data_IF_416945147228
#
_entry.id   IF_416945147228
#
_cell.length_a   1.000
_cell.length_b   1.000
_cell.length_c   1.000
_cell.angle_alpha   90.00
_cell.angle_beta   90.00
_cell.angle_gamma   90.00
#
_symmetry.space_group_name_H-M   'P 1'
#
loop_
_entity.id
_entity.type
_entity.pdbx_description
1 polymer ?
#
# COMPACT_ATOMS: atom_id res chain seq x y z
N UNK A 1 15.89 -22.52 -10.89
CA UNK A 1 15.67 -22.33 -12.37
C UNK A 1 14.94 -21.47 -12.87
N UNK A 2 15.06 -21.06 -13.92
CA UNK A 2 13.91 -20.45 -14.92
C UNK A 2 13.47 -20.41 -15.74
N UNK A 3 12.61 -20.93 -15.84
CA UNK A 3 11.44 -21.76 -17.17
C UNK A 3 12.44 -22.85 -16.82
N UNK A 4 13.17 -23.57 -17.81
CA UNK A 4 13.60 -25.01 -18.37
C UNK A 4 15.50 -24.94 -17.49
N UNK A 5 15.52 -23.13 -17.54
CA UNK A 5 17.20 -23.21 -17.22
C UNK A 5 17.66 -23.34 -15.64
N UNK A 6 18.50 -24.35 -15.77
CA UNK A 6 19.13 -24.65 -14.54
C UNK A 6 20.29 -23.46 -14.55
N UNK A 7 20.75 -22.95 -13.27
CA UNK A 7 21.41 -21.93 -12.82
C UNK A 7 21.93 -22.02 -11.97
N UNK A 8 23.36 -22.62 -12.38
CA UNK A 8 24.17 -23.55 -11.60
C UNK A 8 25.48 -22.10 -11.05
N UNK A 9 25.90 -21.07 -11.85
CA UNK A 9 27.02 -20.66 -11.53
C UNK A 9 26.25 -19.16 -10.47
N UNK A 10 25.24 -18.49 -10.21
CA UNK A 10 25.24 -17.40 -9.24
C UNK A 10 24.52 -18.25 -8.51
N UNK A 11 24.04 -19.37 -8.30
CA UNK A 11 23.61 -20.16 -6.75
C UNK A 11 24.38 -20.47 -6.04
N UNK A 12 24.79 -19.74 -4.72
CA UNK A 12 25.38 -20.03 -3.53
C UNK A 12 25.07 -21.80 -2.98
N UNK A 13 25.84 -22.73 -3.17
CA UNK A 13 25.08 -23.87 -2.36
C UNK A 13 25.48 -24.50 -0.43
N UNK A 14 24.69 -24.37 0.24
CA UNK A 14 25.52 -25.19 1.34
C UNK A 14 25.47 -26.62 0.97
N UNK A 15 26.92 -27.04 1.64
CA UNK A 15 26.97 -28.65 1.80
C UNK A 15 25.84 -29.68 2.23
N UNK A 16 25.94 -30.73 2.11
CA UNK A 16 24.87 -31.65 3.08
C UNK A 16 25.37 -32.04 4.24
N UNK A 17 24.55 -31.83 5.29
CA UNK A 17 24.93 -32.17 7.03
C UNK A 17 24.04 -32.64 7.23
N UNK A 18 24.39 -33.82 8.05
CA UNK A 18 23.51 -34.95 8.68
C UNK A 18 22.45 -34.14 10.06
N UNK A 19 21.76 -34.71 10.25
CA UNK A 19 20.51 -34.10 11.67
C UNK A 19 21.09 -34.96 12.42
N UNK A 20 20.25 -35.02 13.60
CA UNK A 20 20.52 -36.08 14.94
C UNK A 20 19.30 -37.41 14.41
N UNK A 21 18.32 -37.12 13.70
CA UNK A 21 17.23 -37.75 13.42
C UNK A 21 17.51 -38.76 12.21
N UNK A 22 18.69 -39.05 11.42
CA UNK A 22 19.22 -39.51 10.77
C UNK A 22 19.11 -38.66 9.07
N UNK A 23 18.12 -37.95 9.31
CA UNK A 23 18.27 -37.20 7.77
C UNK A 23 19.20 -36.43 7.67
N UNK A 24 19.21 -35.58 6.57
CA UNK A 24 19.92 -34.49 5.88
C UNK A 24 19.58 -32.85 5.56
N UNK A 25 20.08 -31.95 5.58
CA UNK A 25 19.79 -30.80 5.36
C UNK A 25 20.58 -30.40 4.22
N UNK A 26 20.19 -29.14 3.39
CA UNK A 26 21.37 -28.92 2.32
C UNK A 26 20.45 -27.64 1.93
N UNK A 27 20.83 -26.54 1.08
CA UNK A 27 20.19 -25.00 0.75
C UNK A 27 20.90 -24.86 -0.16
N UNK A 28 20.31 -24.17 -1.24
CA UNK A 28 21.09 -22.98 -2.12
C UNK A 28 20.05 -21.76 -2.33
N UNK A 29 20.91 -20.60 -2.34
CA UNK A 29 20.46 -19.59 -2.44
C UNK A 29 20.57 -18.45 -3.70
N UNK A 30 19.72 -17.88 -3.82
CA UNK A 30 19.98 -17.08 -5.65
C UNK A 30 19.46 -15.56 -5.05
N UNK A 31 20.51 -14.97 -5.44
CA UNK A 31 20.26 -12.97 -5.14
C UNK A 31 19.40 -12.79 -6.95
N UNK A 32 17.79 -12.48 -6.52
CA UNK A 32 16.79 -12.27 -7.57
C UNK A 32 16.38 -10.71 -7.32
N UNK A 33 16.28 -10.29 -8.57
CA UNK A 33 15.45 -8.89 -7.93
C UNK A 33 14.15 -8.96 -8.22
N UNK A 34 13.50 -7.86 -7.40
CA UNK A 34 12.00 -8.50 -6.85
C UNK A 34 11.15 -8.55 -8.05
N UNK A 35 11.40 -8.23 -9.05
CA UNK A 35 10.65 -8.20 -10.45
C UNK A 35 10.80 -9.55 -11.22
N UNK A 36 11.63 -10.23 -10.94
CA UNK A 36 12.05 -11.51 -11.27
C UNK A 36 12.35 -12.73 -10.60
N UNK A 37 11.59 -12.49 -9.44
CA UNK A 37 11.31 -13.52 -8.43
C UNK A 37 10.48 -14.51 -8.65
N UNK A 38 9.37 -14.39 -9.20
CA UNK A 38 8.19 -15.07 -9.82
C UNK A 38 8.50 -15.97 -10.76
N UNK A 39 9.80 -15.92 -11.63
CA UNK A 39 10.23 -16.38 -12.88
C UNK A 39 10.72 -17.27 -12.17
N UNK A 40 11.60 -17.51 -10.79
CA UNK A 40 12.47 -18.43 -10.54
C UNK A 40 11.49 -19.49 -9.65
N UNK A 41 12.28 -20.96 -9.38
CA UNK A 41 12.03 -22.27 -9.11
C UNK A 41 12.80 -22.67 -8.50
N UNK A 42 12.59 -23.27 -7.20
CA UNK A 42 13.52 -24.01 -6.59
C UNK A 42 13.10 -25.68 -6.94
N UNK A 43 14.22 -26.32 -7.74
CA UNK A 43 14.21 -27.62 -7.75
C UNK A 43 14.97 -28.66 -7.20
N UNK A 44 13.96 -29.94 -6.51
CA UNK A 44 14.96 -30.61 -5.79
C UNK A 44 14.87 -31.89 -6.23
N UNK A 45 15.93 -32.83 -6.50
CA UNK A 45 15.96 -34.18 -6.62
C UNK A 45 16.35 -34.66 -5.37
N UNK A 46 15.65 -35.89 -5.44
CA UNK A 46 15.73 -36.68 -4.36
C UNK A 46 16.26 -38.17 -4.99
N UNK A 47 16.66 -39.11 -4.87
CA UNK A 47 16.99 -40.92 -4.99
C UNK A 47 15.93 -41.32 -4.64
N UNK A 48 14.72 -41.73 -3.25
CA UNK A 48 13.45 -41.83 -3.13
C UNK A 48 11.96 -40.71 -4.01
N UNK A 49 12.59 -39.71 -4.66
CA UNK A 49 11.32 -39.57 -5.40
C UNK A 49 11.59 -39.82 -6.92
N UNK A 50 10.15 -40.15 -7.31
CA UNK A 50 10.22 -40.47 -9.13
C UNK A 50 10.62 -38.81 -9.94
N UNK A 51 9.44 -37.82 -8.98
CA UNK A 51 9.71 -36.78 -9.54
C UNK A 51 10.09 -35.75 -8.89
N UNK A 52 10.69 -34.84 -9.22
CA UNK A 52 11.56 -33.60 -8.36
C UNK A 52 10.85 -32.75 -8.03
N UNK A 53 10.67 -31.93 -6.90
CA UNK A 53 10.21 -31.33 -6.32
C UNK A 53 10.36 -29.61 -6.80
N UNK A 54 9.21 -28.95 -7.35
CA UNK A 54 9.29 -28.11 -7.76
C UNK A 54 8.79 -26.68 -6.52
N UNK A 55 9.07 -25.61 -6.15
CA UNK A 55 8.92 -24.68 -5.02
C UNK A 55 9.20 -23.13 -5.95
N UNK A 56 7.86 -22.59 -5.60
CA UNK A 56 8.07 -21.04 -6.57
C UNK A 56 8.29 -20.35 -4.76
N UNK A 57 8.76 -19.30 -5.13
CA UNK A 57 8.66 -17.98 -4.09
C UNK A 57 7.44 -17.34 -3.99
N UNK A 58 7.60 -17.41 -2.72
CA UNK A 58 6.59 -17.58 -1.46
C UNK A 58 6.38 -15.84 -1.60
N UNK A 59 4.75 -15.34 -1.79
CA UNK A 59 4.13 -14.01 -2.33
C UNK A 59 4.73 -13.25 -1.12
N UNK A 60 5.46 -12.16 -1.24
CA UNK A 60 5.43 -10.77 -0.32
C UNK A 60 4.29 -10.35 0.28
N UNK A 61 3.93 -10.51 1.85
CA UNK A 61 2.52 -10.23 2.21
C UNK A 61 1.95 -8.86 1.64
N UNK A 62 3.30 -8.07 1.59
CA UNK A 62 3.31 -6.60 1.78
C UNK A 62 2.77 -5.89 1.06
N UNK A 63 2.45 -6.20 -0.27
CA UNK A 63 1.67 -5.43 -1.28
C UNK A 63 0.41 -4.78 -1.37
N UNK A 64 -0.51 -5.73 -0.59
CA UNK A 64 -1.95 -5.63 -0.65
C UNK A 64 -2.13 -4.68 0.68
N UNK A 65 -1.24 -5.08 1.76
CA UNK A 65 -1.57 -4.29 3.21
C UNK A 65 -1.06 -2.89 2.72
N UNK A 66 -0.18 -2.14 2.06
CA UNK A 66 0.19 -0.74 1.57
C UNK A 66 -0.81 -0.37 0.82
N UNK A 67 -1.55 -0.29 -0.02
CA UNK A 67 -2.55 -0.77 -0.82
C UNK A 67 -3.49 0.18 -0.13
N UNK A 68 -3.98 -1.03 0.92
CA UNK A 68 -5.25 -1.14 1.73
C UNK A 68 -5.41 0.78 2.69
N UNK A 69 -4.29 0.23 3.63
CA UNK A 69 -3.96 1.13 4.36
C UNK A 69 -4.13 3.10 3.38
N UNK A 70 -3.02 2.93 2.29
CA UNK A 70 -3.25 4.07 1.61
C UNK A 70 -4.90 4.48 1.21
N UNK A 71 -5.56 3.70 0.21
CA UNK A 71 -6.73 3.84 0.45
C UNK A 71 -7.62 4.60 1.52
N UNK A 72 -7.81 3.73 2.67
CA UNK A 72 -8.08 4.40 4.08
C UNK A 72 -7.85 5.49 4.38
N UNK A 73 -6.29 5.85 4.26
CA UNK A 73 -6.20 7.15 4.57
C UNK A 73 -6.54 8.19 3.46
N UNK A 74 -6.60 8.33 2.31
CA UNK A 74 -7.00 9.21 1.15
C UNK A 74 -8.90 9.02 1.64
N UNK A 75 -9.63 8.19 1.62
CA UNK A 75 -11.06 8.44 2.35
C UNK A 75 -11.46 8.93 3.18
N UNK A 76 -10.31 8.70 4.64
CA UNK A 76 -10.63 9.92 5.67
C UNK A 76 -10.61 11.20 5.43
N UNK A 77 -9.41 11.45 4.71
CA UNK A 77 -9.58 13.24 4.32
C UNK A 77 -10.51 13.20 3.59
N UNK A 78 -10.98 12.85 2.70
CA UNK A 78 -12.15 12.91 1.94
C UNK A 78 -13.27 13.64 2.20
N UNK A 79 -13.32 12.37 3.45
CA UNK A 79 -14.61 12.61 4.16
C UNK A 79 -14.95 14.22 5.45
N UNK A 80 -13.43 14.36 6.08
CA UNK A 80 -13.21 15.65 6.66
C UNK A 80 -13.20 16.54 6.39
N UNK A 81 -12.76 16.66 4.96
CA UNK A 81 -12.96 18.03 3.96
C UNK A 81 -14.13 18.10 3.47
N UNK A 82 -15.05 17.25 3.11
CA UNK A 82 -16.80 17.39 2.80
C UNK A 82 -17.12 17.55 4.26
N UNK A 83 -17.06 16.89 5.40
CA UNK A 83 -17.88 17.78 6.23
C UNK A 83 -17.55 19.21 6.98
N UNK A 84 -16.34 19.99 6.89
CA UNK A 84 -15.95 21.13 6.94
C UNK A 84 -16.61 22.00 6.08
N UNK A 85 -16.30 21.87 4.95
CA UNK A 85 -17.34 22.61 3.39
C UNK A 85 -18.20 22.67 4.22
N UNK A 86 -19.40 20.96 3.97
CA UNK A 86 -20.64 21.50 4.30
C UNK A 86 -20.99 22.49 5.69
N UNK A 87 -20.16 22.32 6.85
CA UNK A 87 -20.41 23.18 7.81
C UNK A 87 -20.65 24.56 7.81
N UNK A 88 -19.56 25.17 7.08
CA UNK A 88 -19.05 26.26 6.27
C UNK A 88 -20.01 26.93 5.65
N UNK A 89 -20.50 26.08 4.58
CA UNK A 89 -21.94 26.73 3.95
C UNK A 89 -22.74 26.82 4.48
N UNK A 90 -22.97 25.70 5.50
CA UNK A 90 -24.21 26.06 6.24
C UNK A 90 -24.41 27.51 7.11
N UNK A 91 -23.11 27.88 7.84
CA UNK A 91 -23.17 28.78 8.57
C UNK A 91 -22.96 30.15 7.81
N UNK A 92 -22.44 30.39 6.53
CA UNK A 92 -22.17 31.79 5.33
C UNK A 92 -23.87 31.81 4.98
N UNK A 93 -24.78 30.43 4.71
CA UNK A 93 -26.20 30.31 4.29
C UNK A 93 -27.36 30.86 5.29
N UNK A 94 -27.10 30.71 6.23
CA UNK A 94 -27.71 31.22 7.73
C UNK A 94 -27.54 32.97 7.74
N UNK A 95 -26.71 33.21 7.59
CA UNK A 95 -26.37 35.04 7.91
C UNK A 95 -26.56 35.78 6.65
N UNK A 96 -27.08 35.16 5.56
CA UNK A 96 -27.69 35.98 4.05
C UNK A 96 -29.25 36.02 4.65
N UNK A 97 -30.20 36.34 5.31
CA UNK A 97 -31.37 36.67 5.58
C UNK A 97 -31.37 37.86 6.94
N UNK A 98 -30.60 38.37 7.50
CA UNK A 98 -30.90 39.66 8.28
C UNK A 98 -30.43 40.77 7.93
N UNK A 99 -29.79 41.65 7.04
CA UNK A 99 -29.53 42.37 6.46
C UNK A 99 -29.73 43.49 5.65
N UNK A 100 -30.83 44.09 5.55
CA UNK A 100 -31.34 45.03 5.03
C UNK A 100 -32.09 46.03 5.57
N UNK A 101 -31.44 46.82 6.37
CA UNK A 101 -32.67 48.10 6.24
C UNK A 101 -31.55 48.84 7.40
N UNK A 102 -30.30 49.38 7.30
CA UNK A 102 -30.15 50.56 7.12
C UNK A 102 -29.33 51.33 6.58
N UNK A 103 -29.48 52.67 6.09
CA UNK A 103 -29.02 53.61 4.73
C UNK A 103 -29.80 54.88 4.76
N UNK A 104 -28.92 55.46 5.69
CA UNK A 104 -28.66 57.72 5.50
C UNK A 104 -29.59 57.86 5.15
N UNK A 105 -30.25 58.77 5.92
CA UNK A 105 -30.39 60.30 5.53
C UNK A 105 -30.41 61.29 6.46
N UNK A 106 -28.74 61.42 6.36
CA UNK A 106 -27.94 62.94 6.95
C UNK A 106 -28.56 64.26 6.13
N UNK A 107 -29.32 64.85 6.57
CA UNK A 107 -29.52 66.70 6.12
C UNK A 107 -29.81 67.05 6.81
N UNK A 108 -28.24 67.78 7.25
CA UNK A 108 -28.45 68.96 8.56
C UNK A 108 -29.50 70.25 8.50
N UNK A 109 -30.19 70.74 9.33
CA UNK A 109 -30.76 71.43 9.55
C UNK A 109 -30.46 73.27 9.59
N UNK A 110 -31.09 73.93 8.99
CA UNK A 110 -30.96 75.44 9.43
C UNK A 110 -32.20 75.72 10.02
N UNK A 111 -31.81 75.75 11.18
CA UNK A 111 -32.54 77.58 12.08
C UNK A 111 -33.68 78.26 11.69
N UNK A 112 -34.17 78.38 12.93
CA UNK A 112 -35.66 79.13 13.46
C UNK A 112 -35.69 80.45 12.92
N UNK A 113 -36.53 80.82 12.35
CA UNK A 113 -37.87 82.30 12.57
C UNK A 113 -37.16 83.43 11.24
#
# INVERSE_FOLDING_TARGET
>A
MKGDVIWDQETEWGGVVPNSDGTFHTWARITALPEEREQYRCRVEHPGTLEPGIFAWEPTPGGNLTVLVAVSIIAAILILSALTGFIVWKLQSGNTRDGGREGARIHPAPFQE
#
